data_IF_793521061777
#
_entry.id   IF_793521061777
#
_cell.length_a   1.000
_cell.length_b   1.000
_cell.length_c   1.000
_cell.angle_alpha   90.00
_cell.angle_beta   90.00
_cell.angle_gamma   90.00
#
_symmetry.space_group_name_H-M   'P 1'
#
loop_
_entity.id
_entity.type
_entity.pdbx_description
1 polymer ?
#
# COMPACT_ATOMS: atom_id res chain seq x y z
N UNK A 1 -10.84 -3.04 -15.37
CA UNK A 1 -9.91 -3.45 -16.56
C UNK A 1 -8.64 -4.35 -16.07
N UNK A 2 -8.58 -4.92 -16.84
CA UNK A 2 -7.64 -5.63 -16.60
C UNK A 2 -5.81 -5.33 -16.55
N UNK A 3 -5.53 -5.10 -15.55
CA UNK A 3 -3.92 -4.68 -15.27
C UNK A 3 -2.92 -5.61 -16.27
N UNK A 4 -2.04 -5.10 -16.78
CA UNK A 4 -1.67 -5.66 -18.18
C UNK A 4 -0.65 -6.77 -16.97
N UNK A 5 -0.83 -8.05 -17.56
CA UNK A 5 0.27 -8.65 -16.96
C UNK A 5 1.84 -8.44 -16.81
N UNK A 6 2.04 -8.30 -18.10
CA UNK A 6 3.58 -7.59 -18.20
C UNK A 6 3.60 -6.49 -17.29
N UNK A 7 3.10 -5.47 -17.33
CA UNK A 7 3.43 -4.48 -16.44
C UNK A 7 3.67 -4.92 -14.91
N UNK A 8 2.21 -5.99 -14.08
CA UNK A 8 2.51 -6.81 -13.17
C UNK A 8 3.86 -6.98 -12.43
N UNK A 9 3.85 -7.97 -13.52
CA UNK A 9 5.86 -8.77 -13.56
C UNK A 9 6.65 -7.73 -13.25
N UNK A 10 7.06 -6.85 -14.19
CA UNK A 10 7.49 -5.70 -14.12
C UNK A 10 7.62 -5.22 -12.50
N UNK A 11 6.27 -4.58 -12.45
CA UNK A 11 6.87 -4.19 -10.61
C UNK A 11 6.95 -5.21 -9.79
N UNK A 12 6.87 -6.50 -9.76
CA UNK A 12 7.15 -7.58 -8.77
C UNK A 12 8.48 -8.04 -9.02
N UNK A 13 8.96 -8.06 -10.25
CA UNK A 13 10.82 -7.96 -10.42
C UNK A 13 11.53 -6.86 -9.72
N UNK A 14 10.76 -5.66 -9.82
CA UNK A 14 11.55 -4.70 -9.14
C UNK A 14 11.56 -4.63 -8.01
N UNK A 15 10.61 -4.83 -7.34
CA UNK A 15 9.84 -4.98 -6.11
C UNK A 15 11.40 -5.76 -5.05
N UNK A 16 11.24 -6.98 -5.67
CA UNK A 16 12.18 -8.55 -5.22
C UNK A 16 13.55 -7.43 -5.74
N UNK A 17 13.97 -7.39 -6.82
CA UNK A 17 15.29 -6.67 -6.90
C UNK A 17 16.04 -5.31 -6.03
N UNK A 18 14.99 -4.41 -5.92
CA UNK A 18 15.07 -3.43 -4.92
C UNK A 18 14.99 -3.64 -3.50
N UNK A 19 14.50 -4.62 -2.81
CA UNK A 19 14.54 -5.47 -1.86
C UNK A 19 16.00 -6.22 -1.42
N UNK A 20 16.03 -6.83 -2.44
CA UNK A 20 17.67 -7.43 -2.78
C UNK A 20 18.78 -6.63 -2.65
N UNK A 21 18.94 -5.72 -3.19
CA UNK A 21 20.32 -4.91 -4.16
C UNK A 21 19.92 -3.56 -3.82
N UNK A 22 18.56 -2.62 -3.15
CA UNK A 22 18.65 -1.55 -2.81
C UNK A 22 18.18 -0.71 -4.22
N UNK A 23 17.30 0.41 -3.87
CA UNK A 23 16.61 0.98 -5.31
C UNK A 23 17.81 1.72 -6.01
N UNK A 24 19.07 2.62 -5.13
CA UNK A 24 19.79 2.59 -6.06
C UNK A 24 20.95 1.96 -6.68
N UNK A 25 20.88 0.83 -6.27
CA UNK A 25 22.23 -0.12 -7.07
C UNK A 25 21.11 -0.75 -8.00
N UNK A 26 19.89 -1.04 -7.86
CA UNK A 26 19.30 -1.52 -9.21
C UNK A 26 18.90 -0.83 -10.54
N UNK A 27 19.45 -1.29 -11.48
CA UNK A 27 19.03 -0.34 -12.94
C UNK A 27 17.97 -0.65 -13.57
N UNK A 28 17.69 -0.20 -14.08
CA UNK A 28 16.83 -0.73 -15.58
C UNK A 28 16.89 -1.66 -16.18
N UNK A 29 18.18 -1.90 -16.73
CA UNK A 29 18.71 -3.16 -17.26
C UNK A 29 18.52 -4.54 -16.19
N UNK A 30 18.83 -4.14 -14.94
CA UNK A 30 18.84 -5.79 -14.06
C UNK A 30 17.26 -5.91 -14.17
N UNK A 31 16.43 -5.28 -14.03
CA UNK A 31 14.84 -5.48 -14.13
C UNK A 31 14.67 -5.82 -15.48
N UNK A 32 15.29 -5.23 -16.54
CA UNK A 32 14.70 -6.06 -17.66
C UNK A 32 15.00 -7.22 -17.60
N UNK A 33 16.55 -7.77 -17.70
CA UNK A 33 17.36 -9.06 -17.22
C UNK A 33 16.39 -10.12 -16.57
N UNK A 34 16.13 -9.42 -15.65
CA UNK A 34 15.41 -10.20 -14.41
C UNK A 34 14.19 -10.72 -14.53
N UNK A 35 13.19 -9.80 -15.16
CA UNK A 35 12.01 -9.99 -16.08
C UNK A 35 11.81 -10.82 -17.30
N UNK A 36 12.98 -11.27 -17.81
CA UNK A 36 12.90 -11.50 -19.13
C UNK A 36 12.55 -10.93 -19.94
N UNK A 37 12.18 -9.84 -19.67
CA UNK A 37 11.79 -8.64 -20.72
C UNK A 37 12.63 -7.67 -21.51
N UNK A 38 12.23 -7.73 -22.88
CA UNK A 38 13.50 -6.58 -23.59
C UNK A 38 13.55 -5.25 -22.78
N UNK A 39 14.41 -4.49 -23.08
CA UNK A 39 14.73 -3.08 -22.36
C UNK A 39 13.90 -2.13 -22.96
N UNK A 40 12.93 -2.47 -24.18
CA UNK A 40 12.31 -1.82 -25.47
C UNK A 40 10.64 -1.98 -24.73
N UNK A 41 10.63 -3.15 -24.27
CA UNK A 41 8.91 -3.34 -23.38
C UNK A 41 8.94 -2.96 -22.31
N UNK A 42 10.43 -2.74 -21.46
CA UNK A 42 9.82 -2.12 -19.57
C UNK A 42 10.23 -0.44 -20.26
N UNK A 43 10.73 0.13 -21.19
CA UNK A 43 10.31 1.69 -21.48
C UNK A 43 9.01 1.69 -21.98
N UNK A 44 8.22 0.70 -23.08
CA UNK A 44 6.86 1.15 -22.86
C UNK A 44 6.14 1.46 -21.55
N UNK A 45 6.48 0.47 -20.72
CA UNK A 45 5.58 0.93 -19.22
C UNK A 45 6.04 1.81 -18.23
N UNK A 46 7.52 1.58 -18.50
CA UNK A 46 7.65 2.50 -17.05
C UNK A 46 8.90 3.44 -18.11
N UNK A 47 9.27 4.90 -17.62
CA UNK A 47 10.13 5.63 -18.56
C UNK A 47 11.72 5.66 -17.82
N UNK A 48 11.47 5.64 -16.61
CA UNK A 48 12.34 5.61 -15.21
C UNK A 48 12.66 5.02 -14.33
N UNK A 49 13.32 4.46 -13.44
CA UNK A 49 13.80 3.68 -12.29
C UNK A 49 12.68 4.47 -11.12
N UNK A 50 12.46 5.76 -10.98
CA UNK A 50 11.77 6.46 -10.11
C UNK A 50 9.91 5.62 -10.35
N UNK A 51 9.50 5.73 -11.40
CA UNK A 51 8.11 5.51 -12.32
C UNK A 51 7.90 4.07 -11.65
N UNK A 52 8.65 3.25 -11.60
CA UNK A 52 8.62 2.09 -11.22
C UNK A 52 8.55 2.07 -9.53
N UNK A 53 9.62 2.60 -9.11
CA UNK A 53 9.66 2.81 -7.31
C UNK A 53 8.00 3.12 -7.16
N UNK A 54 7.75 4.23 -7.60
CA UNK A 54 6.33 4.50 -7.77
C UNK A 54 5.19 3.76 -7.59
N UNK A 55 5.69 2.58 -8.78
CA UNK A 55 4.60 1.60 -8.87
C UNK A 55 4.58 0.54 -8.04
N UNK A 56 6.02 0.47 -7.73
CA UNK A 56 5.62 -0.93 -6.83
C UNK A 56 5.24 -0.14 -4.94
N UNK A 57 5.24 1.17 -4.90
CA UNK A 57 5.20 1.78 -3.67
C UNK A 57 3.16 1.44 -3.55
N UNK A 58 3.25 2.17 -4.58
CA UNK A 58 1.40 2.13 -5.12
C UNK A 58 0.81 0.45 -4.52
N UNK A 59 1.32 -0.47 -5.42
CA UNK A 59 1.45 -1.90 -5.27
C UNK A 59 1.20 -1.94 -3.54
N UNK A 60 1.98 -1.88 -2.76
CA UNK A 60 2.26 -2.22 -1.54
C UNK A 60 0.86 -1.48 -0.91
N UNK A 61 0.97 -0.38 -1.17
CA UNK A 61 -0.38 0.33 -0.46
C UNK A 61 -1.75 -0.56 -0.57
N UNK A 62 -2.06 -0.56 -1.86
CA UNK A 62 -2.96 -0.98 -2.40
C UNK A 62 -3.24 -2.84 -1.85
N UNK A 63 -2.06 -3.27 -1.96
CA UNK A 63 -2.29 -4.82 -1.11
C UNK A 63 -2.68 -4.72 0.37
N UNK A 64 -2.36 -3.65 1.35
CA UNK A 64 -3.07 -3.45 2.68
C UNK A 64 -4.04 -2.39 2.51
N UNK A 65 -4.75 -1.83 1.41
CA UNK A 65 -5.73 -1.60 1.25
C UNK A 65 -7.03 -2.63 1.26
N UNK A 66 -6.61 -3.56 0.45
CA UNK A 66 -7.54 -4.76 0.10
C UNK A 66 -7.57 -5.67 1.37
N UNK A 67 -6.30 -6.06 2.21
CA UNK A 67 -6.02 -6.80 3.94
C UNK A 67 -7.41 -5.71 4.67
N UNK A 68 -7.22 -4.28 4.72
CA UNK A 68 -8.09 -3.94 5.59
C UNK A 68 -9.44 -4.05 5.17
N UNK A 69 -9.60 -4.23 3.91
CA UNK A 69 -11.15 -4.01 3.40
C UNK A 69 -11.35 -5.83 3.51
N UNK A 70 -10.83 -7.11 3.61
CA UNK A 70 -11.62 -7.95 3.77
C UNK A 70 -11.92 -8.02 5.15
N UNK A 71 -10.95 -7.58 6.12
CA UNK A 71 -10.98 -7.48 7.73
C UNK A 71 -12.80 -6.95 8.33
N UNK A 72 -13.02 -5.31 7.30
CA UNK A 72 -13.99 -4.84 7.41
C UNK A 72 -15.33 -5.16 6.62
N UNK A 73 -15.44 -6.07 5.73
CA UNK A 73 -16.47 -7.20 5.85
C UNK A 73 -16.36 -8.63 6.46
N UNK A 74 -15.56 -8.70 7.23
CA UNK A 74 -15.94 -9.99 8.19
C UNK A 74 -17.19 -9.63 8.86
N UNK A 75 -17.57 -11.47 9.08
CA UNK A 75 -19.31 -11.03 9.75
C UNK A 75 -18.70 -11.31 11.37
N UNK A 76 -18.14 -10.55 11.92
CA UNK A 76 -17.69 -9.91 13.39
C UNK A 76 -18.40 -8.65 13.55
N UNK A 77 -18.09 -8.61 15.06
CA UNK A 77 -18.70 -7.61 15.37
C UNK A 77 -17.80 -6.22 15.19
N UNK A 78 -18.30 -4.89 15.13
CA UNK A 78 -17.65 -3.79 14.74
C UNK A 78 -16.22 -3.31 16.06
N UNK A 79 -16.97 -3.76 16.95
CA UNK A 79 -15.16 -3.32 17.88
C UNK A 79 -14.44 -4.46 17.43
N UNK A 80 -14.42 -5.56 17.33
CA UNK A 80 -13.56 -6.79 17.02
C UNK A 80 -13.00 -6.56 15.48
N UNK A 81 -13.87 -5.57 14.30
CA UNK A 81 -13.65 -4.84 13.39
C UNK A 81 -11.78 -4.07 13.35
N UNK A 82 -12.62 -3.50 14.07
CA UNK A 82 -12.04 -2.13 14.59
C UNK A 82 -10.61 -2.37 15.25
N UNK A 83 -10.62 -3.81 16.09
CA UNK A 83 -8.98 -4.14 16.56
C UNK A 83 -8.07 -4.96 15.29
N UNK A 84 -8.62 -6.07 14.65
CA UNK A 84 -8.35 -6.38 13.60
C UNK A 84 -7.63 -5.69 12.61
N UNK A 85 -8.60 -4.26 12.33
CA UNK A 85 -7.65 -3.21 11.56
C UNK A 85 -7.00 -2.94 11.89
N UNK A 86 -6.68 -2.23 13.28
CA UNK A 86 -5.35 -1.68 13.47
C UNK A 86 -4.09 -2.86 14.01
N UNK A 87 -4.35 -3.90 13.97
CA UNK A 87 -3.50 -4.88 14.26
C UNK A 87 -2.76 -5.18 12.69
N UNK A 88 -4.25 -5.78 11.37
CA UNK A 88 -3.40 -5.77 10.38
C UNK A 88 -3.09 -4.72 9.79
N UNK A 89 -3.06 -3.39 9.65
CA UNK A 89 -1.99 -2.47 9.60
C UNK A 89 -0.56 -2.40 10.17
N UNK A 90 -0.75 -2.72 11.43
CA UNK A 90 0.53 -2.55 12.38
C UNK A 90 1.41 -3.45 11.64
N UNK A 91 0.56 -5.14 11.42
CA UNK A 91 1.57 -6.07 10.95
C UNK A 91 2.02 -5.91 9.54
N UNK A 92 1.20 -5.18 8.50
CA UNK A 92 1.12 -5.25 7.44
C UNK A 92 2.89 -4.22 6.94
N UNK A 93 2.15 -3.17 7.62
CA UNK A 93 3.60 -2.41 7.77
C UNK A 93 5.23 -2.83 8.21
N UNK A 94 4.87 -3.99 9.26
CA UNK A 94 6.29 -4.48 9.81
C UNK A 94 6.41 -5.60 8.76
N UNK A 95 6.01 -6.45 7.73
CA UNK A 95 5.90 -6.78 6.94
C UNK A 95 7.31 -6.59 5.44
N UNK A 96 6.21 -5.22 5.55
CA UNK A 96 6.96 -3.81 4.07
C UNK A 96 7.92 -3.38 4.79
N UNK A 97 8.40 -3.29 6.03
CA UNK A 97 9.53 -2.84 6.71
C UNK A 97 10.74 -4.18 6.32
N UNK A 98 10.19 -5.35 6.47
CA UNK A 98 11.17 -6.81 6.97
C UNK A 98 11.31 -7.21 5.44
N UNK A 99 10.58 -7.02 3.97
CA UNK A 99 10.50 -7.13 2.60
C UNK A 99 11.26 -6.45 1.95
N UNK A 100 11.24 -4.55 2.27
CA UNK A 100 11.83 -3.96 1.66
C UNK A 100 13.01 -3.20 2.77
N UNK A 101 13.40 -3.59 3.18
CA UNK A 101 14.46 -2.57 4.40
C UNK A 101 14.99 -1.55 3.45
N UNK A 102 15.78 -1.47 2.32
CA UNK A 102 16.43 -0.57 1.75
C UNK A 102 15.35 0.48 0.93
N UNK A 103 14.14 -0.10 0.79
CA UNK A 103 13.29 0.78 0.05
C UNK A 103 12.34 1.36 1.45
N UNK A 104 12.36 1.07 2.69
CA UNK A 104 11.79 1.94 4.22
C UNK A 104 12.45 3.29 4.16
N UNK A 105 13.90 3.16 3.65
CA UNK A 105 15.30 4.22 3.79
C UNK A 105 14.67 5.51 2.71
N UNK A 106 14.71 4.43 1.63
CA UNK A 106 14.35 5.80 0.48
C UNK A 106 13.13 6.31 0.60
N UNK A 107 11.92 5.63 1.53
CA UNK A 107 10.51 5.73 1.52
C UNK A 107 10.44 7.05 2.34
N UNK A 108 11.23 7.19 3.39
CA UNK A 108 11.70 8.21 4.57
C UNK A 108 12.06 9.38 3.69
N UNK A 109 13.03 9.11 2.90
CA UNK A 109 13.74 10.03 2.17
C UNK A 109 13.04 10.96 1.18
N UNK A 110 11.88 9.98 0.65
CA UNK A 110 11.38 10.39 -0.66
C UNK A 110 9.87 10.62 -0.42
N UNK A 111 9.29 11.06 0.53
CA UNK A 111 8.03 10.91 1.06
C UNK A 111 7.20 11.80 1.12
N UNK A 112 7.55 12.99 0.68
CA UNK A 112 6.67 13.75 -0.46
C UNK A 112 6.42 13.62 -2.07
N UNK A 113 7.26 13.03 -2.78
CA UNK A 113 7.12 12.10 -3.64
C UNK A 113 6.22 11.00 -3.55
N UNK A 114 5.95 10.26 -3.00
CA UNK A 114 5.06 9.29 -2.33
C UNK A 114 3.93 9.61 -1.93
N UNK A 115 3.57 10.71 -1.47
CA UNK A 115 2.51 11.61 -0.79
C UNK A 115 1.07 11.22 -0.99
N UNK A 116 1.37 11.94 -2.63
CA UNK A 116 0.18 11.62 -3.32
C UNK A 116 -0.60 10.18 -3.78
N UNK A 117 0.26 9.44 -3.56
CA UNK A 117 0.01 7.92 -3.57
C UNK A 117 -0.39 7.46 -2.38
N UNK A 118 0.11 7.89 -0.88
CA UNK A 118 -0.32 7.45 0.41
C UNK A 118 -1.66 8.26 0.58
N UNK A 119 -1.63 9.02 0.03
CA UNK A 119 -3.03 10.59 0.17
C UNK A 119 -4.47 9.34 -0.11
N UNK A 120 -4.09 8.60 -1.17
CA UNK A 120 -5.30 8.12 -2.14
C UNK A 120 -5.77 7.04 -0.89
N UNK A 121 -4.48 6.54 -0.47
CA UNK A 121 -4.64 5.45 0.63
C UNK A 121 -5.00 5.77 1.86
N UNK A 122 -4.80 6.79 2.30
CA UNK A 122 -5.69 7.29 3.53
C UNK A 122 -6.69 7.89 3.25
N UNK A 123 -7.38 7.90 2.03
CA UNK A 123 -8.40 8.64 1.98
C UNK A 123 -9.58 6.97 1.89
N UNK A 124 -9.17 5.94 1.43
CA UNK A 124 -9.64 5.15 1.35
C UNK A 124 -9.85 3.97 3.14
N UNK A 125 -8.69 4.35 3.41
CA UNK A 125 -8.51 3.88 4.94
C UNK A 125 -9.74 4.59 5.70
N UNK A 126 -9.97 5.83 5.93
CA UNK A 126 -10.63 6.56 6.33
C UNK A 126 -11.97 6.52 5.93
N UNK A 127 -12.41 6.21 4.75
CA UNK A 127 -13.79 5.54 4.16
C UNK A 127 -13.79 4.24 5.13
N UNK A 128 -12.62 3.11 5.07
CA UNK A 128 -13.15 1.89 5.59
C UNK A 128 -13.60 1.89 7.45
N UNK A 129 -12.98 2.93 8.16
CA UNK A 129 -12.82 2.77 9.71
C UNK A 129 -14.33 3.50 9.69
N UNK A 130 -14.63 4.87 8.82
CA UNK A 130 -15.76 5.47 9.14
C UNK A 130 -17.56 4.16 9.22
N UNK A 131 -17.14 3.54 8.30
CA UNK A 131 -18.30 2.62 7.64
C UNK A 131 -18.30 1.65 9.05
N UNK A 132 -16.55 0.79 9.27
CA UNK A 132 -17.47 0.04 10.85
C UNK A 132 -17.59 0.73 11.71
N UNK A 133 -17.58 2.25 11.95
CA UNK A 133 -17.46 3.10 13.34
C UNK A 133 -19.54 3.06 13.41
N UNK A 134 -19.62 3.23 12.03
CA UNK A 134 -21.12 3.74 11.48
C UNK A 134 -22.20 2.67 11.95
N UNK A 135 -21.09 1.61 11.32
CA UNK A 135 -22.07 0.16 11.97
C UNK A 135 -22.19 -0.39 13.64
N UNK A 136 -20.69 0.17 13.78
CA UNK A 136 -21.08 0.31 15.27
C UNK A 136 -22.22 0.68 16.37
N UNK A 137 -22.59 1.82 15.50
CA UNK A 137 -23.15 2.99 16.49
C UNK A 137 -24.73 2.72 15.95
N UNK A 138 -24.59 2.13 14.65
CA UNK A 138 -25.89 1.53 14.34
C UNK A 138 -26.50 0.07 15.35
N UNK A 139 -25.50 -0.52 15.51
CA UNK A 139 -25.97 -1.53 16.25
C UNK A 139 -25.73 -1.37 17.73
N UNK A 140 -25.34 -0.46 18.55
CA UNK A 140 -25.64 -0.09 19.66
C UNK A 140 -23.91 -0.24 20.10
N UNK A 141 -22.96 -1.05 19.50
CA UNK A 141 -21.92 -1.31 20.17
C UNK A 141 -21.01 0.14 20.37
N UNK A 142 -20.87 1.25 19.46
CA UNK A 142 -19.83 2.66 19.51
C UNK A 142 -21.38 3.59 20.45
N UNK A 143 -20.60 4.42 20.87
CA UNK A 143 -21.82 5.31 21.30
C UNK A 143 -20.95 6.48 20.81
N UNK A 144 -21.10 7.48 19.99
CA UNK A 144 -20.56 8.38 19.40
C UNK A 144 -21.42 10.08 19.95
N UNK A 145 -20.72 10.86 20.75
CA UNK A 145 -21.43 11.83 21.27
C UNK A 145 -21.05 12.85 20.21
N UNK A 146 -22.12 13.26 19.18
CA UNK A 146 -22.15 14.62 18.33
C UNK A 146 -21.80 15.73 19.28
N UNK A 147 -21.77 16.12 20.32
CA UNK A 147 -22.19 17.39 21.13
C UNK A 147 -20.44 17.85 21.43
N UNK A 148 -19.83 16.88 21.04
CA UNK A 148 -18.08 17.55 21.31
C UNK A 148 -17.21 18.35 20.23
N UNK A 149 -18.06 19.46 20.24
CA UNK A 149 -16.91 20.37 19.04
C UNK A 149 -15.93 20.04 19.87
N UNK A 150 -14.55 19.36 18.26
CA UNK A 150 -13.47 19.15 18.50
C UNK A 150 -12.83 20.12 19.37
N UNK A 151 -12.34 20.34 20.80
CA UNK A 151 -11.75 21.12 21.65
C UNK A 151 -10.45 20.89 20.56
N UNK A 152 -9.72 21.64 19.37
CA UNK A 152 -8.49 21.98 18.80
C UNK A 152 -7.41 21.69 20.40
#
# INVERSE_FOLDING_TARGET
MAVSKTKAKLVDVARQLFAKMGVENTTMNDIALASKKGRRTLYTYFKSKEDIYMAVVESELDMLSDMMKRVAEKNISPDEKMIEMIYTRLDAVKEVVFRNGTLRANFFRDIWRVEKVRKRFDAKEILLFKDVLREGVEKGVFRIDEDRKSVV
#
